data_IF_377151753629
#
_entry.id   IF_377151753629
#
_cell.length_a   1.000
_cell.length_b   1.000
_cell.length_c   1.000
_cell.angle_alpha   90.00
_cell.angle_beta   90.00
_cell.angle_gamma   90.00
#
_symmetry.space_group_name_H-M   'P 1'
#
loop_
_entity.id
_entity.type
_entity.pdbx_description
1 polymer ?
#
# COMPACT_ATOMS: atom_id res chain seq x y z
N UNK A 1 9.69 -48.24 46.44
CA UNK A 1 8.52 -47.43 45.51
C UNK A 1 6.92 -48.74 45.11
N UNK A 2 5.75 -48.36 44.78
CA UNK A 2 4.99 -49.20 44.04
C UNK A 2 5.00 -49.08 43.07
N UNK A 3 5.34 -50.33 41.94
CA UNK A 3 5.79 -50.34 40.76
C UNK A 3 4.73 -49.42 39.32
N UNK A 4 3.50 -48.94 40.07
CA UNK A 4 2.05 -48.10 39.33
C UNK A 4 3.08 -46.34 39.48
N UNK A 5 3.54 -46.25 40.81
CA UNK A 5 3.56 -44.75 40.79
C UNK A 5 4.69 -44.67 40.19
N UNK A 6 6.02 -45.34 39.44
CA UNK A 6 7.56 -45.59 38.96
C UNK A 6 6.76 -45.47 37.39
N UNK A 7 5.86 -46.24 37.29
CA UNK A 7 5.41 -46.21 35.76
C UNK A 7 4.75 -44.94 35.58
N UNK A 8 4.22 -44.41 36.46
CA UNK A 8 3.17 -42.99 36.48
C UNK A 8 4.69 -42.05 35.91
N UNK A 9 5.27 -42.03 36.75
CA UNK A 9 6.44 -41.24 36.49
C UNK A 9 7.33 -41.28 34.87
N UNK A 10 7.66 -42.46 34.82
CA UNK A 10 8.05 -42.51 33.61
C UNK A 10 7.38 -41.99 32.51
N UNK A 11 5.76 -42.13 32.41
CA UNK A 11 5.26 -41.27 31.43
C UNK A 11 5.12 -40.44 31.28
N UNK A 12 4.76 -39.86 32.40
CA UNK A 12 4.58 -38.14 32.44
C UNK A 12 5.98 -37.45 31.75
N UNK A 13 7.54 -38.22 32.13
CA UNK A 13 8.60 -37.79 31.67
C UNK A 13 8.43 -37.48 30.17
N UNK A 14 8.38 -38.89 29.75
CA UNK A 14 8.33 -39.32 28.32
C UNK A 14 6.70 -38.26 27.47
N UNK A 15 5.86 -38.11 28.14
CA UNK A 15 5.05 -36.59 27.53
C UNK A 15 6.00 -35.23 27.32
N UNK A 16 6.20 -34.91 28.99
CA UNK A 16 7.19 -33.89 29.37
C UNK A 16 8.20 -33.00 28.41
N UNK A 17 9.37 -34.89 28.06
CA UNK A 17 10.31 -34.27 26.58
C UNK A 17 9.75 -34.74 24.81
N UNK A 18 8.94 -35.41 25.01
CA UNK A 18 8.51 -35.68 23.53
C UNK A 18 8.18 -34.37 22.98
N UNK A 19 7.29 -33.81 23.83
CA UNK A 19 6.46 -32.32 23.07
C UNK A 19 7.94 -31.36 22.48
N UNK A 20 8.41 -30.58 23.45
CA UNK A 20 9.64 -29.94 22.90
C UNK A 20 10.66 -30.51 22.16
N UNK A 21 10.99 -31.81 22.12
CA UNK A 21 11.49 -32.22 20.61
C UNK A 21 10.70 -32.34 19.99
N UNK A 22 9.82 -32.31 19.47
CA UNK A 22 8.74 -32.45 18.31
C UNK A 22 8.67 -30.90 18.04
N UNK A 23 8.81 -29.59 18.85
CA UNK A 23 8.57 -28.70 18.43
C UNK A 23 10.31 -28.27 18.37
N UNK A 24 11.64 -28.49 18.58
CA UNK A 24 12.88 -28.65 18.13
C UNK A 24 12.41 -29.21 17.06
N UNK A 25 12.37 -30.49 16.39
CA UNK A 25 12.85 -30.93 15.37
C UNK A 25 11.82 -30.59 14.11
N UNK A 26 10.57 -29.81 14.77
CA UNK A 26 9.96 -29.09 13.32
C UNK A 26 10.67 -27.94 12.78
N UNK A 27 11.10 -26.65 13.71
CA UNK A 27 11.69 -26.07 13.66
C UNK A 27 13.13 -26.07 12.94
N UNK A 28 13.73 -27.12 13.00
CA UNK A 28 14.71 -27.40 12.69
C UNK A 28 14.73 -27.94 11.24
N UNK A 29 13.44 -28.06 11.10
CA UNK A 29 12.98 -28.81 9.42
C UNK A 29 12.63 -27.50 8.50
N UNK A 30 11.92 -26.69 9.11
CA UNK A 30 11.38 -24.94 8.04
C UNK A 30 12.69 -24.49 8.16
N UNK A 31 13.44 -24.88 6.57
CA UNK A 31 14.03 -24.25 5.91
C UNK A 31 14.00 -22.74 5.92
N UNK A 32 14.87 -21.68 6.65
CA UNK A 32 14.39 -20.68 5.48
C UNK A 32 13.99 -19.78 4.86
N UNK A 33 13.01 -19.23 4.57
CA UNK A 33 12.52 -18.90 3.59
C UNK A 33 13.41 -18.43 3.01
N UNK A 34 14.02 -18.52 1.82
CA UNK A 34 15.10 -17.78 0.75
C UNK A 34 14.77 -16.48 0.46
N UNK A 35 15.57 -15.50 0.61
CA UNK A 35 14.94 -14.02 0.31
C UNK A 35 14.86 -13.54 -0.87
N UNK A 36 13.99 -14.12 -1.10
CA UNK A 36 13.44 -13.60 -2.54
C UNK A 36 13.24 -12.07 -2.13
N UNK A 37 13.77 -11.24 -3.07
CA UNK A 37 13.48 -9.65 -3.04
C UNK A 37 12.17 -9.26 -3.11
N UNK A 38 11.69 -8.00 -2.52
CA UNK A 38 9.95 -8.14 -2.42
C UNK A 38 10.16 -7.60 -3.88
N UNK A 39 8.51 -7.78 -4.42
CA UNK A 39 8.12 -7.52 -5.80
C UNK A 39 8.40 -5.89 -5.60
N UNK A 40 8.62 -5.66 -6.99
CA UNK A 40 8.90 -4.09 -7.47
C UNK A 40 8.04 -3.60 -8.34
N UNK A 41 7.26 -2.36 -8.25
CA UNK A 41 6.67 -1.52 -9.66
C UNK A 41 7.70 -1.50 -10.74
N UNK A 42 7.36 -2.50 -11.41
CA UNK A 42 7.83 -2.28 -12.89
C UNK A 42 7.07 -1.38 -14.14
N UNK A 43 6.07 -0.56 -13.85
CA UNK A 43 4.99 0.34 -14.30
C UNK A 43 4.35 -0.72 -15.65
N UNK A 44 3.62 -0.19 -15.92
CA UNK A 44 2.24 -0.80 -16.70
C UNK A 44 2.72 -0.93 -17.80
N UNK A 45 3.67 0.00 -19.04
CA UNK A 45 4.25 -0.10 -20.05
C UNK A 45 4.85 -1.35 -20.13
N UNK A 46 5.50 -2.32 -19.25
CA UNK A 46 6.13 -2.82 -19.32
C UNK A 46 5.01 -4.26 -19.84
N UNK A 47 3.85 -4.23 -19.09
CA UNK A 47 3.09 -5.07 -19.46
C UNK A 47 2.44 -5.12 -21.07
N UNK A 48 2.47 -4.27 -21.67
CA UNK A 48 1.82 -3.83 -22.92
C UNK A 48 2.70 -4.71 -23.70
N UNK A 49 3.37 -5.22 -23.78
CA UNK A 49 4.31 -6.38 -25.21
C UNK A 49 3.75 -7.22 -25.19
N UNK A 50 3.23 -7.72 -23.94
CA UNK A 50 2.77 -9.41 -24.05
C UNK A 50 0.76 -9.38 -23.67
N UNK A 51 0.14 -8.02 -23.19
CA UNK A 51 -1.18 -7.66 -23.02
C UNK A 51 -1.82 -6.57 -23.86
N UNK A 52 -1.22 -6.44 -24.80
CA UNK A 52 -2.02 -5.36 -25.70
C UNK A 52 -3.64 -5.23 -25.65
N UNK A 53 -4.33 -6.01 -25.69
CA UNK A 53 -5.62 -5.79 -25.68
C UNK A 53 -6.03 -5.52 -24.55
N UNK A 54 -5.61 -6.01 -23.08
CA UNK A 54 -6.07 -5.26 -21.85
C UNK A 54 -5.63 -3.62 -21.49
N UNK A 55 -3.96 -3.75 -22.35
CA UNK A 55 -3.64 -2.30 -22.07
C UNK A 55 -4.68 -1.19 -22.71
N UNK A 56 -4.61 -1.43 -23.98
CA UNK A 56 -5.55 -0.24 -24.39
C UNK A 56 -6.61 0.05 -24.17
N UNK A 57 -7.28 -1.32 -23.53
CA UNK A 57 -8.77 -1.12 -22.82
C UNK A 57 -8.80 -0.15 -21.41
N UNK A 58 -7.72 -0.61 -20.57
CA UNK A 58 -7.01 0.24 -19.12
C UNK A 58 -6.64 1.56 -19.83
N UNK A 59 -6.37 1.39 -20.60
CA UNK A 59 -5.54 3.31 -21.02
C UNK A 59 -6.52 4.50 -21.62
N UNK A 60 -7.62 3.33 -22.19
CA UNK A 60 -8.86 4.29 -22.05
C UNK A 60 -9.86 4.23 -21.49
N UNK A 61 -9.89 4.25 -19.78
CA UNK A 61 -10.36 3.45 -18.72
C UNK A 61 -10.12 4.62 -17.76
N UNK A 62 -11.30 5.43 -16.98
CA UNK A 62 -11.02 6.46 -15.92
C UNK A 62 -10.28 5.87 -14.85
N UNK A 63 -9.62 4.61 -15.05
CA UNK A 63 -8.46 4.00 -13.79
C UNK A 63 -6.80 4.60 -14.71
N UNK A 64 -7.22 4.82 -15.67
CA UNK A 64 -5.72 5.45 -16.40
C UNK A 64 -5.88 6.53 -15.52
N UNK A 65 -6.79 7.46 -16.37
CA UNK A 65 -6.94 8.82 -15.96
C UNK A 65 -7.35 9.41 -14.21
N UNK A 66 -7.33 8.00 -13.78
CA UNK A 66 -7.31 8.67 -12.02
C UNK A 66 -6.44 9.41 -11.52
N UNK A 67 -4.82 9.22 -11.66
CA UNK A 67 -4.05 10.21 -11.52
C UNK A 67 -3.29 10.85 -12.88
N UNK A 68 -4.28 11.38 -13.55
CA UNK A 68 -3.30 12.28 -14.56
C UNK A 68 -2.32 13.60 -14.08
N UNK A 69 -1.34 13.36 -14.43
CA UNK A 69 -0.12 14.63 -14.73
C UNK A 69 -1.19 15.58 -15.19
N UNK A 70 -1.35 16.58 -13.98
CA UNK A 70 -1.79 17.78 -14.10
C UNK A 70 -1.02 19.16 -14.92
N UNK A 71 -1.62 19.10 -16.04
CA UNK A 71 -0.92 20.07 -17.11
C UNK A 71 -2.29 21.04 -17.77
N UNK A 72 -2.23 21.99 -18.36
CA UNK A 72 -3.12 22.70 -19.00
C UNK A 72 -4.13 21.86 -20.11
N UNK A 73 -3.92 20.92 -20.57
CA UNK A 73 -4.84 19.60 -20.77
C UNK A 73 -5.98 18.76 -20.23
N UNK A 74 -5.25 18.55 -19.08
CA UNK A 74 -5.45 17.66 -18.19
C UNK A 74 -6.85 18.24 -16.85
N UNK A 75 -6.27 19.61 -16.71
CA UNK A 75 -6.77 20.03 -15.62
C UNK A 75 -8.24 21.02 -15.99
N UNK A 76 -8.99 19.88 -15.17
CA UNK A 76 -10.63 20.62 -15.62
C UNK A 76 -11.16 21.49 -14.84
N UNK A 77 -10.70 21.74 -13.02
CA UNK A 77 -10.70 22.92 -12.48
C UNK A 77 -10.71 23.98 -12.45
N UNK A 78 -11.15 25.03 -12.23
CA UNK A 78 -11.29 26.39 -11.92
C UNK A 78 -10.10 26.72 -10.93
N UNK A 79 -8.75 27.09 -11.61
CA UNK A 79 -7.97 28.15 -10.56
C UNK A 79 -7.58 29.27 -10.63
N UNK A 80 -8.62 29.92 -11.04
CA UNK A 80 -8.71 31.21 -11.60
C UNK A 80 -9.12 32.50 -10.36
N UNK A 81 -8.84 31.92 -8.75
CA UNK A 81 -8.74 32.35 -7.36
C UNK A 81 -10.51 31.58 -6.98
N UNK A 82 -10.61 30.35 -7.60
CA UNK A 82 -11.94 29.50 -7.01
C UNK A 82 -11.73 29.36 -5.39
N UNK A 83 -12.96 29.26 -5.02
CA UNK A 83 -13.11 28.88 -4.09
C UNK A 83 -14.21 27.79 -3.47
N UNK A 84 -13.87 27.09 -2.98
CA UNK A 84 -14.83 26.06 -2.56
C UNK A 84 -14.74 25.32 -0.95
N UNK A 85 -16.19 25.38 0.01
CA UNK A 85 -15.78 24.92 1.14
C UNK A 85 -16.27 23.80 1.37
N UNK A 86 -15.88 23.07 2.09
CA UNK A 86 -15.73 21.14 2.64
C UNK A 86 -15.98 21.12 3.84
N UNK A 87 -17.30 20.73 5.19
CA UNK A 87 -16.58 20.77 6.28
C UNK A 87 -15.95 21.76 7.14
N UNK A 88 -16.55 22.99 7.07
CA UNK A 88 -15.80 23.98 7.44
C UNK A 88 -14.70 24.59 7.25
N UNK A 89 -14.39 23.99 6.25
CA UNK A 89 -12.72 23.89 5.23
C UNK A 89 -13.14 24.93 3.97
N UNK A 90 -12.53 26.39 4.00
CA UNK A 90 -12.61 26.92 3.16
C UNK A 90 -10.95 26.36 2.27
N UNK A 91 -11.04 25.78 0.69
CA UNK A 91 -10.02 25.74 0.26
C UNK A 91 -9.74 27.01 -1.01
N UNK A 92 -9.12 27.32 -1.40
CA UNK A 92 -8.82 28.34 -2.96
C UNK A 92 -7.65 27.47 -3.87
N UNK A 93 -8.22 27.46 -5.03
CA UNK A 93 -7.47 27.05 -6.33
C UNK A 93 -7.13 28.18 -7.30
N UNK A 94 -5.64 28.00 -7.15
CA UNK A 94 -4.73 29.39 -8.11
C UNK A 94 -3.71 29.04 -8.55
N UNK A 95 -3.09 29.85 -9.54
CA UNK A 95 -1.56 29.36 -10.12
C UNK A 95 -1.07 30.30 -9.42
N UNK A 96 0.35 29.42 -9.18
CA UNK A 96 1.65 30.53 -8.98
C UNK A 96 2.77 29.85 -9.61
N UNK A 97 3.61 30.32 -10.35
CA UNK A 97 4.99 30.23 -11.16
C UNK A 97 4.41 28.94 -11.87
N UNK A 98 2.90 29.12 -12.81
CA UNK A 98 2.75 28.41 -14.09
C UNK A 98 2.22 27.26 -13.40
N UNK A 99 2.03 26.93 -12.38
CA UNK A 99 1.68 25.63 -11.58
C UNK A 99 0.54 25.69 -10.80
N UNK A 100 -0.12 24.89 -10.40
CA UNK A 100 -1.90 24.61 -10.22
C UNK A 100 -1.73 24.35 -8.85
N UNK A 101 -1.85 25.48 -7.41
CA UNK A 101 -2.18 25.07 -6.67
C UNK A 101 -3.30 25.29 -5.66
N UNK A 102 -3.47 24.89 -4.52
CA UNK A 102 -4.64 24.68 -3.89
C UNK A 102 -3.95 25.11 -2.52
N UNK A 103 -4.64 26.39 -2.00
CA UNK A 103 -4.72 27.00 -0.39
C UNK A 103 -5.57 25.98 0.48
N UNK A 104 -5.21 24.78 1.25
CA UNK A 104 -6.28 24.01 1.70
C UNK A 104 -5.31 23.71 3.40
N UNK A 105 -6.26 23.10 3.66
CA UNK A 105 -5.75 22.19 5.16
C UNK A 105 -4.81 20.94 4.56
N UNK A 106 -3.64 20.93 5.14
CA UNK A 106 -2.53 19.76 5.19
C UNK A 106 -2.61 18.78 5.89
N UNK A 107 -1.64 17.84 6.18
CA UNK A 107 -1.44 16.85 7.18
C UNK A 107 -1.03 17.85 8.40
N UNK A 108 -1.77 17.05 9.83
CA UNK A 108 -1.94 17.50 10.98
C UNK A 108 -2.99 19.16 11.16
N UNK A 109 -3.84 19.24 9.97
CA UNK A 109 -4.90 20.29 10.09
C UNK A 109 -4.73 21.69 9.95
N UNK A 110 -3.26 21.77 9.11
CA UNK A 110 -2.85 23.27 9.22
C UNK A 110 -3.10 23.92 7.67
N UNK A 111 -3.43 24.89 7.80
CA UNK A 111 -4.11 25.73 6.15
C UNK A 111 -2.21 26.06 5.26
N UNK A 112 -2.16 25.74 4.21
CA UNK A 112 -1.41 25.82 3.83
C UNK A 112 -1.39 25.78 2.25
N UNK A 113 0.12 25.91 1.27
CA UNK A 113 -0.17 25.94 -0.03
C UNK A 113 0.60 24.63 -0.63
N UNK A 114 -0.66 23.88 -1.18
CA UNK A 114 0.16 22.73 -1.93
C UNK A 114 -0.08 22.93 -3.13
N UNK A 115 1.09 22.24 -4.37
CA UNK A 115 1.09 21.94 -5.52
C UNK A 115 0.27 20.78 -5.88
N UNK A 116 -1.23 20.88 -6.76
CA UNK A 116 -1.62 20.19 -7.50
C UNK A 116 -0.83 19.61 -8.38
N UNK A 117 -0.08 18.30 -8.13
CA UNK A 117 0.73 17.79 -9.58
C UNK A 117 -0.04 16.65 -9.81
N UNK A 118 -0.93 15.95 -9.66
CA UNK A 118 -2.24 15.12 -10.46
C UNK A 118 -3.58 15.41 -10.08
N UNK A 119 -4.49 15.04 -11.04
CA UNK A 119 -5.79 15.10 -11.29
C UNK A 119 -6.51 14.01 -11.35
N UNK A 120 -7.64 13.79 -10.90
CA UNK A 120 -8.98 13.09 -11.35
C UNK A 120 -9.56 13.59 -12.70
N UNK A 121 -9.75 12.77 -13.67
CA UNK A 121 -10.54 13.30 -14.96
C UNK A 121 -9.80 12.47 -16.33
#
# INVERSE_FOLDING_TARGET
>A
MSRWKLTGIIATALIVIAIPLSVVKYHSRVAAPQARSAPAFVGSEKCRACHQPEYELWKGSNHYHAMEVATEASVRGDFNNASFEHAGVVSRFFRKDGKFVVHTQGPEGRMGDFEVTHTFG
#
